data_IF_402053573306
#
_entry.id   IF_402053573306
#
_cell.length_a   1.000
_cell.length_b   1.000
_cell.length_c   1.000
_cell.angle_alpha   90.00
_cell.angle_beta   90.00
_cell.angle_gamma   90.00
#
_symmetry.space_group_name_H-M   'P 1'
#
loop_
_entity.id
_entity.type
_entity.pdbx_description
1 polymer ?
#
# COMPACT_ATOMS: atom_id res chain seq x y z
N UNK A 1 -57.84 -16.68 -51.32
CA UNK A 1 -57.00 -17.60 -50.78
C UNK A 1 -56.12 -16.02 -49.89
N UNK A 2 -55.94 -16.47 -48.59
CA UNK A 2 -55.33 -15.48 -47.88
C UNK A 2 -54.49 -16.51 -47.05
N UNK A 3 -53.05 -15.87 -46.82
CA UNK A 3 -52.02 -16.51 -46.21
C UNK A 3 -52.12 -15.98 -45.03
N UNK A 4 -52.14 -16.51 -43.73
CA UNK A 4 -51.84 -16.42 -42.33
C UNK A 4 -50.40 -15.93 -42.24
N UNK A 5 -49.84 -15.25 -42.18
CA UNK A 5 -48.21 -14.85 -41.39
C UNK A 5 -48.48 -15.03 -40.15
N UNK A 6 -47.31 -16.55 -39.50
CA UNK A 6 -47.32 -16.88 -38.05
C UNK A 6 -45.95 -15.92 -37.45
N UNK A 7 -46.05 -14.83 -36.86
CA UNK A 7 -44.51 -14.42 -35.87
C UNK A 7 -44.47 -15.44 -34.95
N UNK A 8 -43.42 -15.81 -35.18
CA UNK A 8 -42.71 -16.83 -34.34
C UNK A 8 -41.45 -15.87 -33.41
N UNK A 9 -41.94 -15.25 -32.42
CA UNK A 9 -41.29 -14.74 -31.43
C UNK A 9 -40.14 -15.64 -30.62
N UNK A 10 -39.01 -15.68 -31.76
CA UNK A 10 -37.76 -16.37 -30.78
C UNK A 10 -37.50 -15.41 -29.62
N UNK A 11 -37.86 -16.20 -28.29
CA UNK A 11 -36.96 -15.73 -26.96
C UNK A 11 -35.70 -16.17 -27.40
N UNK A 12 -34.67 -15.46 -27.46
CA UNK A 12 -33.05 -15.40 -27.09
C UNK A 12 -33.14 -15.31 -25.67
N UNK A 13 -33.33 -16.74 -25.36
CA UNK A 13 -32.68 -16.90 -23.68
C UNK A 13 -31.19 -16.35 -23.64
N UNK A 14 -30.93 -15.39 -23.35
CA UNK A 14 -29.13 -14.94 -23.06
C UNK A 14 -28.88 -15.42 -21.75
N UNK A 15 -28.28 -16.64 -21.70
CA UNK A 15 -27.64 -17.40 -21.04
C UNK A 15 -26.43 -16.67 -20.75
N UNK A 16 -26.67 -16.09 -19.45
CA UNK A 16 -25.74 -15.15 -18.65
C UNK A 16 -24.59 -16.25 -17.99
N UNK A 17 -23.74 -16.59 -18.74
CA UNK A 17 -22.72 -17.04 -17.42
C UNK A 17 -22.30 -16.37 -16.31
N UNK A 18 -23.06 -16.38 -15.30
CA UNK A 18 -22.46 -15.47 -14.61
C UNK A 18 -21.04 -16.05 -13.67
N UNK A 19 -20.31 -15.22 -13.77
CA UNK A 19 -18.83 -14.84 -13.26
C UNK A 19 -19.69 -15.18 -11.73
N UNK A 20 -18.96 -16.02 -10.75
CA UNK A 20 -19.03 -16.29 -9.16
C UNK A 20 -18.08 -14.93 -8.51
N UNK A 21 -19.28 -13.72 -8.44
CA UNK A 21 -19.61 -12.99 -7.60
C UNK A 21 -20.49 -13.44 -6.57
N UNK A 22 -20.44 -12.98 -5.14
CA UNK A 22 -21.61 -13.05 -4.44
C UNK A 22 -23.10 -12.54 -5.40
N UNK A 23 -24.07 -13.55 -5.56
CA UNK A 23 -25.25 -13.16 -5.51
C UNK A 23 -25.82 -11.90 -4.99
N UNK A 24 -26.04 -10.85 -5.10
CA UNK A 24 -26.40 -9.61 -4.47
C UNK A 24 -28.08 -10.42 -4.26
N UNK A 25 -28.58 -10.82 -2.47
CA UNK A 25 -29.93 -10.86 -1.99
C UNK A 25 -31.18 -9.62 -2.44
N UNK A 26 -30.07 -8.73 -1.97
CA UNK A 26 -30.84 -6.82 -2.23
C UNK A 26 -30.22 -5.87 -2.61
N UNK A 27 -31.23 -4.65 -2.86
CA UNK A 27 -30.07 -3.54 -3.28
C UNK A 27 -30.67 -2.59 -2.89
N UNK A 28 -30.06 -1.29 -1.86
CA UNK A 28 -30.00 -0.24 -1.66
C UNK A 28 -29.66 1.16 -2.44
N UNK A 29 -30.11 1.92 -2.94
CA UNK A 29 -29.94 2.84 -3.02
C UNK A 29 -29.46 4.11 -2.00
N UNK A 30 -28.01 4.49 -2.10
CA UNK A 30 -27.53 5.59 -1.52
C UNK A 30 -26.69 6.47 -1.76
N UNK A 31 -26.49 7.70 -1.09
CA UNK A 31 -25.78 8.60 -1.21
C UNK A 31 -23.97 8.41 -2.03
N UNK A 32 -23.56 7.38 -1.38
CA UNK A 32 -22.49 6.89 -1.92
C UNK A 32 -22.50 5.40 -3.16
N UNK A 33 -23.54 5.36 -3.39
CA UNK A 33 -23.94 4.67 -4.91
C UNK A 33 -25.29 3.62 -4.65
N UNK A 34 -24.72 2.49 -5.21
CA UNK A 34 -26.00 1.40 -5.06
C UNK A 34 -25.26 0.15 -4.32
N UNK A 35 -25.57 0.19 -2.97
CA UNK A 35 -25.42 -0.85 -2.25
C UNK A 35 -25.93 -2.22 -2.65
N UNK A 36 -25.02 -3.10 -2.45
CA UNK A 36 -25.58 -4.89 -2.87
C UNK A 36 -25.63 -5.31 -1.26
N UNK A 37 -26.55 -5.98 -0.54
CA UNK A 37 -26.58 -6.85 0.66
C UNK A 37 -26.54 -8.20 -0.06
N UNK A 38 -25.47 -8.82 0.42
CA UNK A 38 -25.09 -10.10 -0.02
C UNK A 38 -25.75 -11.34 0.76
N UNK A 39 -25.74 -12.64 0.90
CA UNK A 39 -26.62 -13.77 1.41
C UNK A 39 -26.04 -13.99 2.40
N UNK A 40 -24.43 -13.94 2.80
CA UNK A 40 -24.20 -14.12 4.27
C UNK A 40 -23.73 -12.82 5.20
N UNK A 41 -24.97 -11.93 4.75
CA UNK A 41 -25.03 -10.63 5.69
C UNK A 41 -23.70 -9.92 5.33
N UNK A 42 -22.83 -9.35 4.76
CA UNK A 42 -21.98 -8.61 3.71
C UNK A 42 -22.78 -8.15 2.76
N UNK A 43 -21.80 -6.72 2.82
CA UNK A 43 -22.46 -5.67 1.89
C UNK A 43 -21.69 -5.37 1.15
N UNK A 44 -21.85 -4.65 -0.07
CA UNK A 44 -21.07 -4.22 -1.26
C UNK A 44 -21.23 -2.83 -2.00
N UNK A 45 -20.75 -1.53 -2.32
CA UNK A 45 -21.11 -0.64 -2.91
C UNK A 45 -20.49 -0.78 -4.57
N UNK A 46 -21.41 -0.90 -5.43
CA UNK A 46 -21.91 -0.25 -6.48
C UNK A 46 -21.46 0.55 -7.17
N UNK A 47 -20.29 1.12 -7.76
CA UNK A 47 -20.02 2.36 -8.32
C UNK A 47 -20.10 3.94 -7.74
N UNK A 48 -19.48 3.85 -6.83
CA UNK A 48 -18.76 4.80 -5.87
C UNK A 48 -19.06 5.79 -7.16
N UNK A 49 -19.61 7.09 -7.27
CA UNK A 49 -19.62 7.70 -8.19
C UNK A 49 -18.43 9.27 -7.89
N UNK A 50 -17.90 9.05 -6.54
CA UNK A 50 -17.75 10.03 -6.07
C UNK A 50 -15.55 9.47 -5.61
N UNK A 51 -15.68 8.38 -6.35
CA UNK A 51 -13.86 7.63 -6.89
C UNK A 51 -13.44 7.33 -7.87
N UNK A 52 -12.44 8.16 -8.21
CA UNK A 52 -11.58 8.51 -9.70
C UNK A 52 -10.59 6.89 -10.20
N UNK A 53 -10.74 6.14 -9.10
CA UNK A 53 -10.18 4.76 -9.10
C UNK A 53 -8.43 5.45 -8.46
N UNK A 54 -8.77 6.21 -7.83
CA UNK A 54 -7.23 6.93 -7.21
C UNK A 54 -6.99 6.91 -5.75
N UNK A 55 -6.35 6.08 -4.97
CA UNK A 55 -6.57 6.07 -3.61
C UNK A 55 -5.48 7.10 -3.17
N UNK A 56 -4.02 7.36 -3.38
CA UNK A 56 -2.77 7.72 -3.19
C UNK A 56 -2.55 8.96 -4.45
N UNK A 57 -2.91 10.09 -4.17
CA UNK A 57 -2.89 11.24 -5.38
C UNK A 57 -1.45 11.63 -5.38
N UNK A 58 -0.78 11.25 -4.26
CA UNK A 58 0.71 12.29 -4.52
C UNK A 58 1.76 10.81 -5.16
N UNK A 59 1.39 9.53 -4.65
CA UNK A 59 2.07 8.58 -6.02
C UNK A 59 1.30 8.41 -7.18
N UNK A 60 0.37 8.86 -7.05
CA UNK A 60 -0.46 8.41 -8.80
C UNK A 60 0.32 9.85 -9.54
N UNK A 61 0.70 11.03 -9.12
CA UNK A 61 1.39 12.08 -9.45
C UNK A 61 2.83 11.80 -9.79
N UNK A 62 3.36 11.22 -8.70
CA UNK A 62 4.89 10.86 -9.04
C UNK A 62 4.72 9.60 -10.28
N UNK A 63 4.21 8.41 -10.60
CA UNK A 63 4.05 7.61 -11.31
C UNK A 63 3.95 8.05 -12.73
N UNK A 64 2.98 9.05 -12.63
CA UNK A 64 2.62 9.55 -14.07
C UNK A 64 3.54 10.39 -14.80
N UNK A 65 4.56 10.76 -13.58
CA UNK A 65 5.80 11.71 -14.44
C UNK A 65 6.92 10.55 -15.08
N UNK A 66 6.65 9.38 -15.08
CA UNK A 66 7.60 8.68 -15.88
C UNK A 66 7.35 8.59 -16.92
N UNK A 67 8.35 7.85 -18.25
CA UNK A 67 8.44 8.26 -19.70
C UNK A 67 8.21 6.89 -19.68
N UNK A 68 8.00 5.73 -20.24
CA UNK A 68 6.96 5.67 -20.30
C UNK A 68 5.79 5.67 -18.61
N UNK A 69 4.55 6.11 -18.69
CA UNK A 69 3.67 6.27 -17.23
C UNK A 69 3.81 5.02 -16.89
N UNK A 70 3.80 4.96 -15.67
CA UNK A 70 3.51 3.19 -15.13
C UNK A 70 2.15 3.75 -14.51
N UNK A 71 1.49 2.37 -15.55
CA UNK A 71 -0.33 2.58 -15.01
C UNK A 71 -0.88 1.56 -13.89
N UNK A 72 -1.84 2.17 -13.72
CA UNK A 72 -2.56 1.15 -12.65
C UNK A 72 -3.85 1.58 -12.28
N UNK A 73 -4.76 0.91 -13.43
CA UNK A 73 -6.04 0.74 -13.21
C UNK A 73 -6.67 0.41 -11.82
N UNK A 74 -7.95 1.25 -11.77
CA UNK A 74 -9.31 0.96 -10.58
C UNK A 74 -10.32 -0.37 -11.24
N UNK A 75 -9.70 -1.43 -11.03
CA UNK A 75 -10.51 -2.47 -11.80
C UNK A 75 -10.87 -4.20 -10.53
N UNK A 76 -12.61 -4.20 -10.36
CA UNK A 76 -12.80 -5.23 -9.39
C UNK A 76 -12.59 -6.59 -9.91
N UNK A 77 -12.34 -6.67 -11.10
CA UNK A 77 -12.58 -7.93 -11.71
C UNK A 77 -11.06 -8.47 -12.48
N UNK A 78 -10.20 -7.66 -12.33
CA UNK A 78 -9.28 -7.71 -12.79
C UNK A 78 -7.66 -8.48 -11.42
N UNK A 79 -7.09 -9.34 -11.95
CA UNK A 79 -6.39 -9.51 -10.46
C UNK A 79 -5.22 -8.79 -10.98
N UNK A 80 -4.57 -8.42 -11.86
CA UNK A 80 -3.18 -7.29 -11.99
C UNK A 80 -4.02 -6.37 -13.04
N UNK A 81 -4.11 -5.21 -12.14
CA UNK A 81 -4.09 -3.84 -13.65
C UNK A 81 -3.22 -3.29 -13.87
N UNK A 82 -1.32 -3.72 -13.87
CA UNK A 82 -0.55 -3.06 -14.25
C UNK A 82 0.24 -3.55 -15.29
N UNK A 83 -0.07 -4.54 -15.63
CA UNK A 83 0.74 -5.82 -16.84
C UNK A 83 1.03 -4.36 -17.65
N UNK A 84 2.89 -5.10 -17.84
CA UNK A 84 3.13 -4.33 -19.27
C UNK A 84 4.04 -3.18 -17.69
N UNK A 85 4.02 -2.99 -17.10
CA UNK A 85 4.82 -2.00 -15.76
C UNK A 85 6.10 -2.49 -15.51
N UNK A 86 6.84 -2.05 -16.15
CA UNK A 86 8.81 -2.26 -16.07
C UNK A 86 9.62 -1.46 -14.45
N UNK A 87 9.18 -1.26 -13.69
CA UNK A 87 9.49 -0.71 -12.32
C UNK A 87 11.15 -0.84 -12.24
N UNK A 88 11.74 -1.49 -13.33
CA UNK A 88 13.31 -1.27 -13.45
C UNK A 88 13.58 0.27 -13.74
N UNK A 89 12.59 0.34 -14.47
CA UNK A 89 12.78 1.62 -15.18
C UNK A 89 12.76 3.00 -13.76
N UNK A 90 12.26 2.91 -12.65
CA UNK A 90 12.20 3.95 -11.57
C UNK A 90 13.51 4.53 -11.59
N UNK A 91 13.63 5.76 -11.54
CA UNK A 91 14.70 7.01 -12.37
C UNK A 91 14.82 7.46 -10.27
N UNK A 92 14.03 7.11 -9.30
CA UNK A 92 14.09 7.55 -8.16
C UNK A 92 13.48 7.32 -7.28
N UNK A 93 14.45 7.50 -6.28
CA UNK A 93 13.56 7.03 -4.64
C UNK A 93 12.07 7.22 -4.54
N UNK A 94 11.12 6.62 -4.60
CA UNK A 94 9.57 7.17 -3.87
C UNK A 94 10.05 6.78 -2.40
N UNK A 95 9.78 8.05 -1.79
CA UNK A 95 9.47 7.71 -0.13
C UNK A 95 7.90 7.14 0.18
N UNK A 96 7.61 6.05 0.94
CA UNK A 96 6.26 6.12 1.08
C UNK A 96 6.24 5.86 2.78
N UNK A 97 5.03 6.48 2.97
CA UNK A 97 4.64 6.45 4.91
C UNK A 97 3.85 4.78 4.98
N UNK A 98 4.57 4.20 5.68
CA UNK A 98 3.98 3.14 6.07
C UNK A 98 2.65 3.18 7.05
N UNK A 99 3.29 3.62 8.03
CA UNK A 99 2.40 4.57 8.90
C UNK A 99 2.17 5.66 8.72
N UNK A 100 0.64 5.70 7.85
CA UNK A 100 0.03 6.90 7.55
C UNK A 100 -0.95 7.90 8.59
N UNK A 101 -0.68 7.00 9.92
CA UNK A 101 -2.03 7.56 10.64
C UNK A 101 -1.48 8.80 11.37
N UNK A 102 -2.55 9.78 11.50
CA UNK A 102 -3.03 10.67 11.90
C UNK A 102 -2.59 10.25 13.21
N UNK A 103 -2.41 11.32 14.18
CA UNK A 103 -1.29 11.31 15.95
C UNK A 103 -1.98 10.31 16.26
N UNK A 104 -2.98 9.43 16.44
CA UNK A 104 -3.54 8.45 17.23
C UNK A 104 -3.79 7.30 17.12
N UNK A 105 -3.82 7.00 15.60
CA UNK A 105 -3.75 5.53 15.54
C UNK A 105 -3.01 4.72 15.01
N UNK A 106 -2.45 3.37 15.28
CA UNK A 106 -1.74 2.56 14.40
C UNK A 106 -2.66 1.94 13.05
N UNK A 107 -1.35 2.45 12.02
CA UNK A 107 -1.87 1.85 10.90
C UNK A 107 -1.57 0.53 10.26
N UNK A 108 -0.39 -0.09 11.24
CA UNK A 108 -0.66 -1.18 10.75
C UNK A 108 -0.98 -2.49 12.25
N UNK A 109 -1.10 -3.72 11.34
CA UNK A 109 -1.51 -4.83 11.47
C UNK A 109 -1.11 -6.04 11.23
N UNK A 110 -0.49 -7.03 11.85
CA UNK A 110 -0.31 -8.46 11.56
C UNK A 110 -1.63 -8.90 10.14
N UNK A 111 -1.48 -9.82 9.47
CA UNK A 111 -2.75 -10.30 8.47
C UNK A 111 -2.74 -11.55 9.68
N UNK A 112 -2.66 -12.52 10.48
CA UNK A 112 -3.10 -13.17 11.27
C UNK A 112 -2.58 -12.96 12.89
N UNK A 113 -3.30 -13.50 14.04
CA UNK A 113 -3.22 -13.33 15.01
C UNK A 113 -1.86 -14.25 15.71
N UNK A 114 -1.70 -15.15 14.99
CA UNK A 114 -0.87 -16.47 14.78
C UNK A 114 0.20 -15.91 14.28
N UNK A 115 1.90 -15.64 14.21
CA UNK A 115 2.88 -15.31 13.08
C UNK A 115 3.65 -16.56 13.16
N UNK A 116 3.62 -17.60 12.46
CA UNK A 116 4.69 -18.48 11.76
C UNK A 116 5.15 -18.23 10.37
N UNK A 117 6.12 -18.10 10.18
CA UNK A 117 6.74 -18.21 8.82
C UNK A 117 6.67 -19.77 8.13
N UNK A 118 5.86 -19.96 7.29
CA UNK A 118 6.36 -21.62 7.01
C UNK A 118 7.19 -21.56 5.31
N UNK A 119 7.16 -20.28 4.79
CA UNK A 119 7.93 -20.20 3.52
C UNK A 119 8.35 -18.82 3.31
N UNK A 120 9.74 -17.80 2.80
CA UNK A 120 10.23 -16.65 2.75
C UNK A 120 9.83 -16.47 1.47
N UNK A 121 9.61 -15.20 1.28
CA UNK A 121 9.96 -14.95 -0.27
C UNK A 121 11.00 -14.89 -0.64
N UNK A 122 11.01 -15.48 -2.39
CA UNK A 122 12.19 -15.69 -2.89
C UNK A 122 12.38 -17.19 -3.83
N UNK A 123 13.70 -17.92 -3.46
CA UNK A 123 13.82 -18.71 -4.78
C UNK A 123 13.37 -20.20 -4.46
N UNK A 124 12.68 -21.05 -4.79
CA UNK A 124 12.22 -22.32 -4.20
C UNK A 124 12.00 -23.24 -5.42
N UNK A 125 12.92 -24.20 -5.62
CA UNK A 125 12.95 -25.66 -6.15
C UNK A 125 13.01 -25.09 -7.90
N UNK A 126 14.02 -23.66 -8.38
CA UNK A 126 13.55 -22.94 -9.54
C UNK A 126 13.01 -22.55 -9.89
N UNK A 127 11.98 -22.18 -9.37
CA UNK A 127 10.07 -21.04 -9.55
C UNK A 127 10.53 -20.08 -8.23
N UNK A 128 9.95 -18.51 -8.46
CA UNK A 128 10.12 -17.53 -7.53
C UNK A 128 8.86 -17.52 -6.63
N UNK A 129 9.16 -17.21 -5.19
CA UNK A 129 8.06 -17.48 -4.56
C UNK A 129 7.71 -15.93 -4.62
N UNK A 130 7.05 -15.17 -4.46
CA UNK A 130 6.80 -13.82 -4.82
C UNK A 130 6.06 -13.32 -3.54
N UNK A 131 5.73 -14.05 -2.56
CA UNK A 131 5.29 -13.56 -1.18
C UNK A 131 6.00 -14.69 0.04
N UNK A 132 5.31 -14.07 1.04
CA UNK A 132 5.59 -14.93 2.56
C UNK A 132 4.71 -16.17 3.05
N UNK A 133 4.90 -17.11 2.85
CA UNK A 133 4.01 -18.22 3.57
C UNK A 133 3.47 -17.75 5.15
N UNK A 134 2.35 -18.09 5.55
CA UNK A 134 2.27 -18.11 6.95
C UNK A 134 1.44 -19.16 7.58
N UNK A 135 2.22 -19.49 8.50
CA UNK A 135 1.13 -20.83 9.29
C UNK A 135 -0.44 -20.33 9.29
N UNK A 136 -1.51 -20.99 9.09
CA UNK A 136 -2.71 -20.94 9.40
C UNK A 136 -3.54 -21.85 9.47
N UNK A 137 -4.65 -22.30 10.26
CA UNK A 137 -5.63 -22.87 10.28
C UNK A 137 -6.76 -22.56 9.36
N UNK A 138 -7.76 -23.47 8.70
CA UNK A 138 -8.66 -23.71 7.76
C UNK A 138 -9.70 -22.42 8.53
N UNK A 139 -10.48 -21.53 8.25
CA UNK A 139 -11.26 -20.93 9.49
C UNK A 139 -10.46 -19.81 10.47
N UNK A 140 -8.97 -19.99 10.73
CA UNK A 140 -8.53 -18.31 11.26
C UNK A 140 -8.98 -17.26 10.11
N UNK A 141 -8.91 -15.88 11.39
CA UNK A 141 -9.46 -14.74 10.75
C UNK A 141 -8.14 -14.18 10.06
N UNK A 142 -8.11 -13.65 8.79
CA UNK A 142 -7.25 -13.08 8.09
C UNK A 142 -7.41 -11.14 8.05
N UNK A 143 -6.50 -11.19 8.51
CA UNK A 143 -6.94 -9.28 8.96
C UNK A 143 -6.19 -8.39 7.69
N UNK A 144 -6.76 -6.70 7.71
CA UNK A 144 -5.95 -5.98 6.73
C UNK A 144 -4.76 -5.67 7.28
N UNK A 145 -3.71 -5.27 6.56
CA UNK A 145 -2.51 -5.33 7.01
C UNK A 145 -2.35 -3.42 7.47
N UNK A 146 -3.00 -3.05 6.39
CA UNK A 146 -3.34 -1.55 6.40
C UNK A 146 -4.45 -1.04 5.95
N UNK A 147 -4.83 0.34 6.59
CA UNK A 147 -5.92 0.91 6.21
C UNK A 147 -5.99 1.02 4.21
N UNK A 148 -7.19 0.72 3.87
CA UNK A 148 -7.21 0.49 2.67
C UNK A 148 -8.95 0.70 1.88
N UNK A 149 -8.44 0.12 0.52
CA UNK A 149 -10.37 -0.28 -0.13
C UNK A 149 -10.04 -1.90 -1.04
N UNK A 150 -11.21 -2.45 -0.90
CA UNK A 150 -10.94 -3.53 -1.55
C UNK A 150 -11.38 -3.37 -2.99
N UNK A 151 -10.48 -3.96 -3.44
CA UNK A 151 -9.61 -3.78 -4.61
C UNK A 151 -10.48 -5.23 -5.56
N UNK A 152 -10.56 -5.98 -4.63
CA UNK A 152 -10.99 -7.50 -5.35
C UNK A 152 -11.01 -8.18 -4.62
N UNK A 153 -12.18 -8.96 -4.49
CA UNK A 153 -12.42 -10.62 -3.67
C UNK A 153 -13.09 -11.35 -4.36
N UNK A 154 -12.68 -12.89 -4.83
CA UNK A 154 -12.93 -13.51 -5.64
C UNK A 154 -12.02 -14.78 -5.93
N UNK A 155 -12.69 -15.64 -6.73
CA UNK A 155 -11.68 -16.87 -6.68
C UNK A 155 -10.65 -16.25 -7.94
N UNK A 156 -9.74 -17.07 -7.74
CA UNK A 156 -8.96 -16.82 -9.01
C UNK A 156 -8.06 -17.51 -9.54
N UNK A 157 -8.32 -18.15 -10.48
CA UNK A 157 -8.22 -19.13 -11.03
C UNK A 157 -6.27 -19.55 -11.60
N UNK A 158 -6.01 -18.53 -11.67
CA UNK A 158 -4.01 -18.40 -11.80
C UNK A 158 -3.06 -19.11 -10.08
N UNK A 159 -4.13 -19.89 -9.65
CA UNK A 159 -3.35 -20.36 -8.79
C UNK A 159 -3.45 -19.62 -7.03
N UNK A 160 -4.32 -18.86 -7.23
CA UNK A 160 -4.40 -17.69 -5.46
C UNK A 160 -5.76 -18.68 -4.98
N UNK A 161 -6.43 -19.01 -6.01
CA UNK A 161 -7.98 -19.84 -5.33
C UNK A 161 -8.44 -18.58 -4.72
N UNK A 162 -9.45 -18.15 -3.18
CA UNK A 162 -9.93 -17.24 -2.70
C UNK A 162 -8.90 -16.51 -2.74
N UNK A 163 -8.88 -14.79 -3.45
CA UNK A 163 -7.99 -13.64 -3.37
C UNK A 163 -8.60 -12.53 -2.64
N UNK A 164 -8.70 -12.02 -1.47
CA UNK A 164 -8.75 -10.59 -1.27
C UNK A 164 -6.95 -9.87 -1.95
N UNK A 165 -7.78 -8.66 -2.60
CA UNK A 165 -6.47 -7.33 -2.84
C UNK A 165 -7.06 -6.04 -2.11
N UNK A 166 -6.18 -5.24 -1.23
CA UNK A 166 -6.47 -4.35 -0.39
C UNK A 166 -5.34 -3.04 -0.97
N UNK A 167 -6.13 -2.20 -1.43
CA UNK A 167 -5.00 -1.08 -1.95
C UNK A 167 -5.40 0.13 -0.65
N UNK A 168 -3.99 0.32 -0.37
CA UNK A 168 -3.70 1.05 0.81
C UNK A 168 -3.86 2.50 0.51
N UNK A 169 -3.83 3.25 1.50
CA UNK A 169 -3.91 4.90 1.20
C UNK A 169 -2.26 5.19 1.36
N UNK A 170 -1.06 4.65 1.42
CA UNK A 170 0.24 4.26 1.25
C UNK A 170 0.70 4.34 0.05
N UNK A 171 -0.49 3.64 -1.30
CA UNK A 171 0.20 3.25 -2.55
C UNK A 171 0.49 1.92 -2.01
N UNK A 172 0.24 0.95 -1.33
CA UNK A 172 0.63 -0.43 -1.30
C UNK A 172 -0.37 -0.91 -1.78
N UNK A 173 -0.15 -2.32 -2.52
CA UNK A 173 -1.37 -3.46 -2.37
C UNK A 173 -0.88 -3.92 -1.59
N UNK A 174 -1.36 -5.08 -1.06
CA UNK A 174 -1.35 -6.40 -0.13
C UNK A 174 -2.02 -7.75 -0.59
N UNK A 175 -1.87 -8.90 -1.55
CA UNK A 175 -3.07 -9.88 -1.46
C UNK A 175 -2.94 -11.25 -0.17
N UNK A 176 -3.69 -11.40 -0.06
CA UNK A 176 -4.10 -12.73 0.74
C UNK A 176 -5.17 -13.86 0.27
N UNK A 177 -4.28 -14.91 -0.08
CA UNK A 177 -4.30 -15.86 -1.02
C UNK A 177 -4.86 -17.27 -0.26
N UNK A 178 -5.10 -18.32 -0.89
CA UNK A 178 -5.96 -19.44 -0.50
C UNK A 178 -7.06 -19.46 0.50
N UNK A 179 -7.76 -18.55 0.54
CA UNK A 179 -8.98 -18.17 1.51
C UNK A 179 -9.74 -19.13 1.17
N UNK A 180 -10.58 -19.52 2.79
CA UNK A 180 -11.60 -20.13 2.78
C UNK A 180 -13.26 -19.40 2.30
N UNK A 181 -13.39 -17.96 2.49
CA UNK A 181 -14.27 -17.09 3.06
C UNK A 181 -14.27 -15.89 2.48
N UNK A 182 -14.65 -14.94 1.64
CA UNK A 182 -14.89 -13.62 2.31
C UNK A 182 -15.28 -13.07 3.69
N UNK A 183 -14.81 -12.14 4.20
CA UNK A 183 -15.60 -10.69 4.25
C UNK A 183 -16.41 -9.63 4.17
N UNK A 184 -15.58 -9.65 3.73
CA UNK A 184 -15.60 -7.43 2.72
C UNK A 184 -16.13 -8.38 1.16
N UNK A 185 -16.50 -7.16 0.72
CA UNK A 185 -16.55 -6.79 -1.08
C UNK A 185 -15.80 -6.42 -1.50
N UNK A 186 -15.97 -6.03 -2.70
CA UNK A 186 -15.26 -4.57 -3.68
C UNK A 186 -15.80 -3.46 -3.39
N UNK A 187 -15.10 -2.68 -3.46
CA UNK A 187 -15.15 -1.24 -3.22
C UNK A 187 -15.64 -0.89 -1.96
N UNK A 188 -15.50 -1.83 -0.69
CA UNK A 188 -15.47 -1.62 0.66
C UNK A 188 -14.20 -1.01 1.14
N UNK A 189 -14.55 -0.06 1.94
CA UNK A 189 -12.87 0.59 2.65
C UNK A 189 -12.90 -0.12 3.70
N UNK A 190 -11.52 -0.50 4.57
CA UNK A 190 -11.47 -1.06 5.92
C UNK A 190 -10.12 -0.40 6.59
N UNK A 191 -10.19 -0.53 7.78
CA UNK A 191 -8.97 0.17 8.25
C UNK A 191 -8.36 -1.12 8.82
N UNK A 192 -6.81 -0.60 8.97
CA UNK A 192 -5.86 -1.95 9.70
C UNK A 192 -6.50 -2.63 10.55
N UNK A 193 -6.35 -3.74 10.77
CA UNK A 193 -6.87 -4.97 11.49
C UNK A 193 -8.54 -5.29 11.69
N UNK A 194 -9.04 -4.57 10.68
CA UNK A 194 -10.21 -5.33 10.10
C UNK A 194 -10.43 -6.80 9.65
N UNK A 195 -11.40 -7.54 10.23
CA UNK A 195 -11.17 -8.78 9.70
C UNK A 195 -11.74 -8.90 8.00
N UNK A 196 -11.21 -9.22 7.28
CA UNK A 196 -11.25 -9.02 5.80
C UNK A 196 -11.61 -10.80 5.10
N UNK A 197 -11.24 -11.78 5.70
CA UNK A 197 -11.46 -13.74 5.43
C UNK A 197 -11.58 -14.29 6.64
N UNK A 198 -11.30 -15.25 5.81
CA UNK A 198 -11.20 -16.37 7.00
C UNK A 198 -9.91 -18.24 6.10
N UNK A 199 -9.31 -17.82 6.69
CA UNK A 199 -8.03 -19.30 6.26
C UNK A 199 -8.42 -20.05 5.69
N UNK A 200 -7.96 -20.95 4.83
CA UNK A 200 -8.38 -21.56 3.80
C UNK A 200 -6.89 -22.69 3.71
N UNK A 201 -7.69 -22.99 2.03
CA UNK A 201 -6.46 -24.49 1.24
C UNK A 201 -7.34 -23.80 -0.17
N UNK A 202 -7.23 -22.83 -0.26
CA UNK A 202 -7.84 -23.08 -1.77
C UNK A 202 -7.12 -22.84 -3.07
N UNK A 203 -7.32 -22.99 -4.52
CA UNK A 203 -6.50 -22.98 -5.17
C UNK A 203 -5.24 -23.97 -5.69
N UNK A 204 -4.46 -23.43 -5.74
CA UNK A 204 -2.86 -23.82 -5.90
C UNK A 204 -2.07 -24.02 -4.63
N UNK A 205 -2.63 -25.01 -3.51
CA UNK A 205 -1.76 -24.93 -1.91
C UNK A 205 -1.83 -26.23 -1.78
N UNK A 206 -0.39 -26.25 -1.28
CA UNK A 206 -0.45 -28.01 -0.47
C UNK A 206 -0.77 -28.56 0.53
N UNK A 207 -1.00 -27.09 1.43
CA UNK A 207 -1.85 -27.06 2.76
C UNK A 207 -2.30 -26.14 2.66
N UNK A 208 -2.93 -25.99 4.25
CA UNK A 208 -3.35 -24.65 5.23
C UNK A 208 -2.31 -23.92 5.66
N UNK A 209 -2.43 -22.40 4.50
CA UNK A 209 -1.62 -21.35 5.21
C UNK A 209 -2.51 -20.37 4.09
N UNK A 210 -1.21 -18.56 4.80
CA UNK A 210 -1.61 -18.07 4.31
C UNK A 210 -0.85 -17.77 3.18
N UNK A 211 -0.82 -17.56 1.65
CA UNK A 211 -0.05 -16.67 1.06
C UNK A 211 -0.12 -15.11 1.17
N UNK A 212 1.21 -14.59 1.15
CA UNK A 212 0.83 -12.98 1.44
C UNK A 212 1.98 -12.75 0.78
N UNK A 213 1.20 -11.22 -0.05
CA UNK A 213 1.95 -10.86 -1.19
C UNK A 213 1.61 -9.29 -0.45
N UNK A 214 2.79 -8.09 -1.00
CA UNK A 214 2.91 -7.12 -0.89
C UNK A 214 3.68 -6.57 -1.97
N UNK A 215 2.93 -5.33 -2.82
CA UNK A 215 2.57 -5.13 -4.16
C UNK A 215 2.77 -3.35 -4.11
N UNK A 216 3.11 -3.10 -4.64
CA UNK A 216 3.54 -1.69 -5.71
C UNK A 216 3.24 -1.73 -7.18
N UNK A 217 2.82 -1.37 -7.33
CA UNK A 217 2.23 -1.15 -9.18
C UNK A 217 2.07 -2.54 -9.87
N UNK A 218 1.62 -3.53 -9.24
CA UNK A 218 1.73 -5.24 -9.18
C UNK A 218 3.12 -5.88 -8.93
N UNK A 219 4.24 -5.32 -8.79
CA UNK A 219 5.25 -5.84 -8.83
C UNK A 219 5.90 -6.29 -7.22
N UNK A 220 6.18 -7.57 -7.07
CA UNK A 220 6.27 -7.79 -5.54
C UNK A 220 7.42 -7.37 -5.29
N UNK A 221 7.02 -7.16 -3.63
CA UNK A 221 8.02 -6.30 -2.89
C UNK A 221 7.99 -7.55 -2.11
N UNK A 222 9.68 -8.28 -1.24
CA UNK A 222 9.21 -8.66 -0.25
C UNK A 222 8.87 -8.32 0.97
N UNK A 223 7.95 -9.07 1.46
CA UNK A 223 6.84 -8.60 2.51
C UNK A 223 8.21 -8.36 3.75
N UNK A 224 8.94 -8.86 3.84
CA UNK A 224 10.11 -9.19 4.82
C UNK A 224 10.61 -7.84 4.95
N UNK A 225 10.76 -7.03 4.01
CA UNK A 225 11.04 -5.77 3.70
C UNK A 225 10.34 -4.86 4.46
N UNK A 226 8.83 -4.99 4.97
CA UNK A 226 8.36 -3.91 5.97
C UNK A 226 7.98 -4.38 6.81
N UNK A 227 7.93 -5.92 7.16
CA UNK A 227 7.33 -6.59 8.10
C UNK A 227 8.59 -7.45 9.11
N UNK A 228 8.49 -7.76 10.04
CA UNK A 228 9.54 -8.05 10.82
C UNK A 228 8.69 -9.16 11.27
N UNK A 229 8.60 -10.67 11.08
CA UNK A 229 7.81 -11.17 11.26
C UNK A 229 8.07 -12.44 12.66
N UNK A 230 9.39 -12.27 12.38
CA UNK A 230 10.31 -12.94 13.68
C UNK A 230 9.84 -12.23 14.71
N UNK A 231 10.06 -10.80 15.16
CA UNK A 231 9.70 -9.74 16.29
C UNK A 231 8.27 -9.36 16.19
N UNK A 232 7.68 -9.93 15.57
CA UNK A 232 6.10 -9.37 15.20
C UNK A 232 6.44 -7.58 15.78
N UNK A 233 7.17 -7.27 14.52
CA UNK A 233 7.00 -5.40 14.33
C UNK A 233 7.13 -5.56 13.20
N UNK A 234 6.76 -3.53 12.82
CA UNK A 234 6.69 -3.11 11.12
C UNK A 234 8.16 -3.01 11.10
N UNK A 235 9.03 -3.11 10.09
CA UNK A 235 10.22 -2.52 9.95
C UNK A 235 10.92 -1.78 10.27
N UNK A 236 9.45 -0.82 9.50
CA UNK A 236 10.54 0.34 9.06
C UNK A 236 8.84 1.51 9.05
N UNK A 237 8.97 2.33 9.64
CA UNK A 237 7.43 3.41 9.73
C UNK A 237 7.47 4.17 7.85
N UNK A 238 8.66 4.11 7.28
CA UNK A 238 9.13 4.66 6.04
C UNK A 238 9.63 3.63 5.04
N UNK A 239 8.96 3.43 4.09
CA UNK A 239 9.75 2.67 3.02
C UNK A 239 10.62 3.59 2.14
N UNK A 240 11.52 3.30 1.75
CA UNK A 240 12.29 3.78 0.49
C UNK A 240 12.45 3.02 -0.90
N UNK A 241 11.26 3.05 -1.82
CA UNK A 241 10.71 2.37 -3.08
C UNK A 241 12.23 2.83 -3.94
N UNK A 242 12.54 1.49 -4.58
CA UNK A 242 13.50 1.86 -5.36
C UNK A 242 13.73 0.54 -6.13
N UNK A 243 14.64 0.72 -7.40
CA UNK A 243 14.75 -0.68 -8.56
C UNK A 243 15.09 -1.96 -8.07
N UNK A 244 15.96 -1.47 -7.16
CA UNK A 244 16.60 -2.89 -5.91
C UNK A 244 15.58 -3.49 -5.87
N UNK A 245 14.49 -3.22 -5.26
CA UNK A 245 13.61 -4.07 -4.30
C UNK A 245 12.97 -5.34 -5.26
N UNK A 246 12.73 -4.72 -6.51
CA UNK A 246 11.89 -5.37 -7.21
C UNK A 246 12.71 -6.67 -8.15
N UNK A 247 14.04 -6.58 -7.58
CA UNK A 247 14.99 -7.76 -8.47
C UNK A 247 14.49 -8.98 -7.77
N UNK A 248 14.25 -10.22 -8.93
CA UNK A 248 14.02 -11.62 -8.39
C UNK A 248 14.49 -12.16 -7.25
N UNK A 249 13.71 -12.25 -5.93
CA UNK A 249 14.35 -12.83 -4.50
C UNK A 249 15.32 -11.73 -3.89
N UNK A 250 14.93 -10.48 -4.28
CA UNK A 250 15.48 -9.67 -3.37
C UNK A 250 15.51 -9.82 -2.02
N UNK A 251 16.52 -9.75 -1.26
CA UNK A 251 16.07 -9.78 0.31
C UNK A 251 16.14 -8.37 1.29
N UNK A 252 15.54 -8.44 2.07
CA UNK A 252 15.16 -6.97 3.01
C UNK A 252 16.46 -6.50 3.08
N UNK A 253 16.34 -5.50 3.05
CA UNK A 253 17.80 -4.66 3.25
C UNK A 253 18.10 -4.44 4.62
N UNK A 254 19.61 -4.87 4.87
CA UNK A 254 20.34 -4.94 6.36
C UNK A 254 19.70 -3.48 7.09
N UNK A 255 19.74 -3.57 8.04
CA UNK A 255 19.85 -1.96 8.93
C UNK A 255 20.92 -2.15 9.06
N UNK A 256 21.90 -0.92 8.88
CA UNK A 256 22.94 -0.18 8.93
C UNK A 256 22.19 0.44 10.25
N UNK A 257 22.01 0.56 11.56
CA UNK A 257 22.30 1.56 12.53
C UNK A 257 23.10 2.47 12.33
N UNK A 258 22.69 4.14 12.01
CA UNK A 258 23.87 4.64 11.97
C UNK A 258 24.10 5.37 13.57
N UNK A 259 25.03 4.76 13.70
CA UNK A 259 25.66 4.89 15.24
C UNK A 259 25.82 6.13 15.41
N UNK A 260 25.92 7.43 16.21
CA UNK A 260 26.28 8.40 16.58
C UNK A 260 28.28 8.36 16.22
N UNK A 261 28.83 9.21 15.43
CA UNK A 261 30.22 9.01 15.28
C UNK A 261 30.78 8.76 16.71
N UNK A 262 30.49 8.71 17.89
CA UNK A 262 31.12 8.81 19.09
C UNK A 262 30.82 7.60 19.36
N UNK A 263 29.75 6.79 19.09
CA UNK A 263 29.78 5.68 19.64
C UNK A 263 30.58 4.35 18.59
N UNK A 264 30.81 4.76 17.54
CA UNK A 264 31.25 4.07 16.48
C UNK A 264 33.32 3.69 17.11
N UNK A 265 33.33 4.61 17.90
CA UNK A 265 34.86 4.61 18.01
C UNK A 265 35.08 3.56 19.09
N UNK A 266 34.37 3.40 19.98
CA UNK A 266 34.42 2.44 21.11
C UNK A 266 33.79 1.02 20.48
N UNK A 267 33.89 0.37 19.13
CA UNK A 267 33.55 -0.83 19.11
C UNK A 267 34.57 -1.46 17.97
N UNK A 268 35.00 -0.28 17.43
CA UNK A 268 36.11 -0.63 16.33
C UNK A 268 37.32 -1.12 17.25
N UNK A 269 37.83 -1.23 18.55
CA UNK A 269 38.74 -1.54 19.88
C UNK A 269 38.74 -3.09 18.94
N UNK A 270 37.45 -3.63 18.92
CA UNK A 270 37.67 -5.48 19.77
C UNK A 270 37.37 -6.22 18.00
N UNK A 271 37.43 -5.75 17.24
CA UNK A 271 37.28 -6.64 15.45
C UNK A 271 38.41 -7.46 15.38
N UNK A 272 38.75 -8.30 15.10
CA UNK A 272 39.54 -9.12 14.53
C UNK A 272 39.47 -8.86 13.20
N UNK A 273 40.79 -8.90 12.05
CA UNK A 273 40.61 -7.79 11.03
C UNK A 273 40.31 -9.26 10.03
N UNK A 274 39.59 -10.46 10.42
CA UNK A 274 39.72 -11.45 8.97
C UNK A 274 38.33 -11.58 8.04
N UNK A 275 37.52 -10.97 8.41
CA UNK A 275 35.97 -10.84 7.85
C UNK A 275 35.71 -9.06 6.89
N UNK A 276 36.96 -8.97 6.56
CA UNK A 276 36.13 -7.40 5.69
C UNK A 276 36.81 -7.09 4.44
N UNK A 277 36.28 -7.93 3.85
CA UNK A 277 37.08 -7.78 2.02
C UNK A 277 35.14 -6.91 1.81
N UNK A 278 35.49 -5.78 1.50
CA UNK A 278 34.53 -5.02 0.70
C UNK A 278 34.83 -3.82 1.17
N UNK A 279 35.64 -2.89 0.79
CA UNK A 279 36.16 -1.54 1.03
C UNK A 279 35.50 -1.23 -0.42
N UNK A 280 33.74 -0.48 0.06
CA UNK A 280 33.05 0.53 -0.58
C UNK A 280 34.17 1.89 -0.37
N UNK A 281 34.45 2.27 -1.44
CA UNK A 281 35.08 3.51 -1.83
C UNK A 281 34.20 4.76 -1.87
N UNK A 282 34.06 5.56 -0.60
CA UNK A 282 33.34 6.46 -0.33
C UNK A 282 32.52 7.18 -1.80
N UNK A 283 31.05 6.62 -1.25
CA UNK A 283 30.09 7.72 -2.66
C UNK A 283 29.77 8.88 -1.80
N UNK A 284 30.71 9.71 -2.70
CA UNK A 284 30.45 11.09 -2.92
C UNK A 284 28.84 11.19 -2.48
N UNK A 285 28.52 12.03 -1.50
CA UNK A 285 27.40 12.44 -0.37
C UNK A 285 26.55 13.18 -1.63
N UNK A 286 25.74 12.91 -2.17
CA UNK A 286 24.67 13.27 -3.45
C UNK A 286 24.38 14.38 -2.62
N UNK A 287 25.10 15.69 -2.78
CA UNK A 287 24.16 17.00 -3.11
C UNK A 287 22.84 17.62 -3.01
N UNK A 288 22.78 17.25 -1.67
CA UNK A 288 21.65 17.96 -1.43
C UNK A 288 21.03 19.03 -1.59
N UNK A 289 20.62 19.74 -3.04
CA UNK A 289 20.68 21.25 -3.36
C UNK A 289 20.12 21.78 -1.97
N UNK A 290 21.14 22.62 -1.66
CA UNK A 290 20.68 23.55 0.32
C UNK A 290 18.90 23.68 -0.37
N UNK A 291 18.25 23.59 0.66
CA UNK A 291 16.82 24.13 0.85
C UNK A 291 16.97 25.78 0.61
N UNK A 292 16.61 26.43 -0.59
CA UNK A 292 16.67 27.85 -0.46
C UNK A 292 15.71 28.39 0.34
N UNK A 293 16.35 29.21 1.48
CA UNK A 293 15.79 29.89 2.56
C UNK A 293 14.74 31.21 1.64
N UNK A 294 13.36 30.85 1.89
CA UNK A 294 12.88 31.66 1.69
C UNK A 294 12.02 32.96 2.88
N UNK A 295 12.55 34.02 2.69
CA UNK A 295 11.83 35.26 3.26
C UNK A 295 10.42 35.95 3.40
N UNK A 296 9.59 36.42 4.38
CA UNK A 296 8.80 36.99 4.04
C UNK A 296 9.02 38.58 4.88
N UNK A 297 8.55 39.34 4.31
CA UNK A 297 8.51 40.89 5.16
C UNK A 297 7.12 40.74 6.31
N UNK A 298 7.13 40.78 7.05
CA UNK A 298 6.26 41.21 7.89
C UNK A 298 5.54 42.69 7.49
N UNK A 299 3.87 42.64 7.67
CA UNK A 299 3.31 43.81 6.96
C UNK A 299 2.36 44.45 7.84
N UNK A 300 1.83 45.64 7.86
CA UNK A 300 0.44 45.99 8.55
C UNK A 300 -0.36 44.76 8.18
N UNK A 301 -0.93 44.39 9.86
CA UNK A 301 -2.15 43.28 10.21
C UNK A 301 -1.68 41.70 9.73
N UNK A 302 -0.65 41.47 9.60
CA UNK A 302 -0.13 40.26 9.42
C UNK A 302 -0.32 39.11 10.65
N UNK A 303 -0.68 38.16 10.80
CA UNK A 303 -0.50 37.61 11.74
C UNK A 303 -0.10 35.70 11.29
N UNK A 304 0.73 35.44 12.29
CA UNK A 304 1.38 34.51 12.02
C UNK A 304 0.55 32.94 11.09
N UNK A 305 -0.74 32.96 11.69
CA UNK A 305 -1.66 31.87 11.12
C UNK A 305 -1.48 32.16 9.59
N UNK A 306 -1.96 33.87 9.25
CA UNK A 306 -2.35 34.29 7.77
C UNK A 306 -0.97 34.04 6.98
N UNK A 307 0.46 34.16 7.41
CA UNK A 307 1.67 34.20 6.86
C UNK A 307 1.80 32.48 6.57
N UNK A 308 1.55 31.29 7.47
CA UNK A 308 1.60 29.69 7.46
C UNK A 308 0.70 29.49 6.37
N UNK A 309 -0.52 29.96 6.43
CA UNK A 309 -1.59 29.81 5.33
C UNK A 309 -0.84 30.08 4.04
N UNK A 310 -0.39 31.08 4.12
CA UNK A 310 -0.48 31.99 2.39
C UNK A 310 0.95 31.43 1.91
N UNK A 311 1.73 30.46 2.69
CA UNK A 311 3.03 29.46 2.59
C UNK A 311 2.64 28.71 2.24
N UNK A 312 1.59 28.21 2.69
CA UNK A 312 1.31 26.36 2.73
C UNK A 312 2.89 25.55 3.81
N UNK A 313 2.60 26.39 4.85
CA UNK A 313 3.24 25.68 6.06
C UNK A 313 2.25 26.02 7.26
N UNK A 314 2.86 25.55 8.20
CA UNK A 314 2.28 25.36 10.15
C UNK A 314 2.84 26.79 10.86
N UNK A 315 2.15 27.06 11.46
CA UNK A 315 2.55 28.18 12.58
C UNK A 315 4.27 27.77 13.26
N UNK A 316 3.82 26.28 13.75
CA UNK A 316 4.69 25.64 14.39
C UNK A 316 6.48 25.92 13.52
N UNK A 317 6.13 25.76 12.14
CA UNK A 317 7.60 25.64 11.37
C UNK A 317 7.77 26.85 11.33
N UNK A 318 6.98 28.08 11.41
CA UNK A 318 7.36 29.57 11.04
C UNK A 318 8.15 29.38 12.30
N UNK A 319 7.54 29.29 13.63
CA UNK A 319 7.53 29.64 14.93
C UNK A 319 9.59 28.80 14.85
N UNK A 320 9.48 27.42 14.47
CA UNK A 320 10.99 27.39 14.82
C UNK A 320 12.30 27.29 14.15
N UNK A 321 11.21 27.81 12.52
CA UNK A 321 12.30 28.56 11.38
C UNK A 321 13.02 30.34 12.22
N UNK A 322 12.05 30.79 13.14
CA UNK A 322 12.62 31.93 13.37
C UNK A 322 13.26 32.20 14.99
N UNK A 323 13.13 31.18 15.57
CA UNK A 323 13.16 30.76 17.03
C UNK A 323 12.06 31.79 18.10
N UNK A 324 11.36 31.48 17.65
CA UNK A 324 10.15 32.48 18.08
C UNK A 324 9.20 32.05 18.47
N UNK A 325 7.91 32.21 19.43
CA UNK A 325 7.04 31.39 19.99
C UNK A 325 5.36 32.08 19.45
N UNK A 326 4.56 31.10 19.12
CA UNK A 326 3.02 31.26 18.26
C UNK A 326 2.46 32.94 19.26
N UNK A 327 3.02 33.09 20.34
CA UNK A 327 2.63 34.17 21.29
C UNK A 327 3.40 35.66 21.14
N UNK A 328 4.98 35.57 20.16
CA UNK A 328 5.65 36.19 19.95
C UNK A 328 4.57 37.33 19.01
N UNK A 329 5.15 38.80 19.55
CA UNK A 329 4.60 40.05 18.64
C UNK A 329 5.03 40.21 17.41
N UNK A 330 4.25 40.31 16.25
CA UNK A 330 5.45 40.61 14.98
C UNK A 330 5.34 42.08 14.64
N UNK A 331 7.36 42.00 14.37
CA UNK A 331 7.44 43.84 14.26
C UNK A 331 7.20 44.00 12.62
N UNK A 332 6.32 44.91 12.08
CA UNK A 332 6.02 45.15 10.78
C UNK A 332 7.93 45.68 10.35
N UNK A 333 7.90 45.10 8.94
CA UNK A 333 9.54 44.98 8.50
C UNK A 333 10.15 44.21 8.43
N UNK A 334 10.39 43.27 9.50
CA UNK A 334 11.21 42.37 10.11
C UNK A 334 10.86 40.91 8.76
N UNK A 335 11.89 40.67 8.57
CA UNK A 335 11.53 39.43 7.37
C UNK A 335 11.50 37.74 8.52
N UNK A 336 10.83 36.69 8.42
CA UNK A 336 10.28 36.00 8.83
C UNK A 336 10.97 35.04 7.87
N UNK A 337 11.60 33.71 8.34
CA UNK A 337 12.07 32.05 7.56
C UNK A 337 11.01 31.51 7.12
N UNK A 338 10.32 31.12 6.29
CA UNK A 338 8.94 30.62 6.35
C UNK A 338 9.42 29.14 4.99
N UNK A 339 10.22 29.07 4.58
CA UNK A 339 11.13 27.58 4.28
C UNK A 339 12.67 27.46 4.24
#
# INVERSE_FOLDING_TARGET
MKQKIIFLSLFLNSVFLHVLGQPGLDTVDTQAGKLILHSDQTWSIVNDANFDGVLNPRIHKIVNSYSPAFKQSWNNNVCFTSKGNDLTHLKDTIWLCLNEAREDANDFHFPLKRIQVNSHYGPRGGRYHNGTDLDLDVGDTVYATFSGKIRYAKYNEGGFGNLVVVRHYNGLETFYAHLSKFLVAPNQNVQCGDPIALGGNTGRSTGPHLHFEVRFYDACINPEEIIDFGNKKLRKENLFLHKALFRPGAQPTEFIEVLPSDQIAAQTANLNPSTATMVATPIPKPAIPKAQKKYYQIKAGDTLTRIAAMHHTTVSSVCDLNNISPSTTLKIGRSLRIK
#
